data_IF_490376889945
#
_entry.id   IF_490376889945
#
_cell.length_a   1.000
_cell.length_b   1.000
_cell.length_c   1.000
_cell.angle_alpha   90.00
_cell.angle_beta   90.00
_cell.angle_gamma   90.00
#
_symmetry.space_group_name_H-M   'P 1'
#
loop_
_entity.id
_entity.type
_entity.pdbx_description
1 polymer ?
#
# COMPACT_ATOMS: atom_id res chain seq x y z
N UNK A 1 8.78 22.39 11.34
CA UNK A 1 8.80 21.22 11.83
C UNK A 1 9.26 19.94 10.92
N UNK A 2 10.10 18.98 11.26
CA UNK A 2 10.62 18.21 10.29
C UNK A 2 8.96 17.48 9.54
N UNK A 3 8.93 17.73 8.05
CA UNK A 3 8.11 17.42 7.49
C UNK A 3 7.86 15.77 7.53
N UNK A 4 6.17 15.58 7.77
CA UNK A 4 5.75 14.20 7.99
C UNK A 4 6.55 13.36 6.63
N UNK A 5 6.73 11.98 6.54
CA UNK A 5 7.25 10.89 6.03
C UNK A 5 6.35 10.60 5.17
N UNK A 6 6.54 10.49 3.67
CA UNK A 6 5.85 9.82 2.97
C UNK A 6 5.92 8.37 2.82
N UNK A 7 5.52 7.40 3.76
CA UNK A 7 5.32 6.13 3.87
C UNK A 7 4.84 5.25 2.48
N UNK A 8 5.06 3.76 2.57
CA UNK A 8 4.10 2.90 1.38
C UNK A 8 2.93 3.30 2.03
N UNK A 9 1.73 3.11 3.00
CA UNK A 9 0.66 3.04 2.75
C UNK A 9 0.27 4.77 2.43
N UNK A 10 0.74 5.81 2.84
CA UNK A 10 0.62 7.27 2.26
C UNK A 10 0.81 7.34 1.27
N UNK A 11 1.34 6.88 0.64
CA UNK A 11 1.60 6.78 -1.00
C UNK A 11 0.22 5.92 -1.35
N UNK A 12 -0.22 4.68 -1.39
CA UNK A 12 -1.13 4.53 -1.24
C UNK A 12 -2.24 4.96 -1.15
N UNK A 13 -2.32 5.92 0.04
CA UNK A 13 -3.24 6.58 0.02
C UNK A 13 -3.54 8.21 -0.84
N UNK A 14 -2.52 8.83 -1.15
CA UNK A 14 -2.12 9.37 -1.93
C UNK A 14 -2.47 9.34 -3.57
N UNK A 15 -2.70 7.90 -3.94
CA UNK A 15 -2.78 7.55 -5.41
C UNK A 15 -4.40 7.51 -5.22
N UNK A 16 -5.35 6.91 -3.90
CA UNK A 16 -6.43 7.06 -3.74
C UNK A 16 -7.30 8.43 -3.71
N UNK A 17 -6.84 9.51 -2.90
CA UNK A 17 -7.39 10.78 -2.38
C UNK A 17 -6.17 11.79 -2.19
N UNK A 18 -5.45 13.23 -2.63
CA UNK A 18 -5.01 13.62 -1.73
C UNK A 18 -5.62 14.22 -0.73
N UNK A 19 -6.95 14.44 -0.40
CA UNK A 19 -7.26 14.32 0.97
C UNK A 19 -6.81 13.25 1.95
N UNK A 20 -7.30 12.28 1.84
CA UNK A 20 -6.47 11.20 2.43
C UNK A 20 -5.14 11.26 2.80
N UNK A 21 -4.57 11.46 2.21
CA UNK A 21 -3.20 11.50 2.32
C UNK A 21 -2.71 12.55 3.20
N UNK A 22 -3.59 13.68 3.09
CA UNK A 22 -3.18 15.12 3.85
C UNK A 22 -3.67 14.49 5.40
N UNK A 23 -5.06 14.40 5.46
CA UNK A 23 -5.65 13.77 6.77
C UNK A 23 -4.64 12.87 7.72
N UNK A 24 -4.09 12.07 6.56
CA UNK A 24 -3.14 10.67 7.49
C UNK A 24 -1.65 10.82 7.87
N UNK A 25 -1.32 12.38 7.26
CA UNK A 25 -0.20 13.32 7.74
C UNK A 25 -0.17 14.27 8.20
N UNK A 26 -1.38 14.79 8.27
CA UNK A 26 -1.18 16.63 9.35
C UNK A 26 -2.62 16.53 9.95
N UNK A 27 -3.68 15.28 10.05
CA UNK A 27 -4.55 15.06 11.43
C UNK A 27 -5.03 13.67 11.25
N UNK A 28 -4.15 12.96 11.70
CA UNK A 28 -4.54 11.48 11.72
C UNK A 28 -5.38 10.75 12.17
N UNK A 29 -6.08 11.41 13.53
CA UNK A 29 -6.74 11.90 14.71
C UNK A 29 -8.17 11.98 13.93
N UNK A 30 -8.28 12.27 12.65
CA UNK A 30 -9.64 12.44 11.77
C UNK A 30 -9.80 11.14 10.86
N UNK A 31 -8.92 9.95 11.15
CA UNK A 31 -9.15 8.98 10.56
C UNK A 31 -9.71 7.93 11.47
N UNK A 32 -11.09 7.43 11.41
CA UNK A 32 -11.54 6.68 12.54
C UNK A 32 -10.70 5.35 12.56
N UNK A 33 -11.10 4.45 14.05
CA UNK A 33 -10.49 3.40 14.35
C UNK A 33 -10.74 2.51 13.21
N UNK A 34 -10.30 1.41 12.73
CA UNK A 34 -10.72 0.53 12.19
C UNK A 34 -11.53 -0.76 13.14
N UNK A 35 -12.51 -0.78 12.57
CA UNK A 35 -14.02 -1.82 13.13
C UNK A 35 -13.20 -2.92 13.00
N UNK A 36 -13.87 -4.13 13.98
CA UNK A 36 -13.58 -5.52 13.85
C UNK A 36 -13.53 -6.21 12.89
N UNK A 37 -14.18 -5.65 11.60
CA UNK A 37 -14.11 -6.67 10.27
C UNK A 37 -12.47 -6.36 10.01
N UNK A 38 -11.96 -4.74 9.99
CA UNK A 38 -10.84 -4.66 9.07
C UNK A 38 -9.58 -4.65 10.06
N UNK A 39 -9.81 -4.76 11.38
CA UNK A 39 -8.91 -4.98 12.13
C UNK A 39 -8.67 -6.41 12.13
N UNK A 40 -9.42 -7.84 11.78
CA UNK A 40 -9.52 -9.31 11.33
C UNK A 40 -8.82 -9.11 10.39
N UNK A 41 -8.63 -8.11 9.48
CA UNK A 41 -8.12 -8.31 8.19
C UNK A 41 -6.43 -8.01 8.20
N UNK A 42 -6.27 -6.81 9.12
CA UNK A 42 -5.22 -6.83 9.54
C UNK A 42 -3.90 -7.91 10.33
N UNK A 43 -5.18 -8.72 11.05
CA UNK A 43 -4.38 -9.74 11.65
C UNK A 43 -4.18 -10.77 10.81
N UNK A 44 -4.90 -11.20 9.88
CA UNK A 44 -4.92 -12.09 9.13
C UNK A 44 -3.59 -11.79 7.88
N UNK A 45 -3.58 -10.39 7.60
CA UNK A 45 -2.39 -10.18 6.97
C UNK A 45 -1.14 -10.10 7.65
N UNK A 46 -0.62 -10.28 8.64
CA UNK A 46 0.59 -9.96 9.75
C UNK A 46 0.94 -11.94 9.85
N UNK A 47 -0.67 -12.63 9.69
CA UNK A 47 -0.22 -13.80 10.28
C UNK A 47 0.10 -14.39 8.41
N UNK A 48 -0.33 -14.24 7.83
CA UNK A 48 0.53 -14.86 5.95
C UNK A 48 1.91 -14.12 6.31
N UNK A 49 2.17 -13.09 6.29
CA UNK A 49 3.59 -12.30 6.55
C UNK A 49 4.37 -13.25 7.32
N UNK A 50 3.85 -13.84 8.58
CA UNK A 50 4.81 -14.62 9.14
C UNK A 50 5.10 -15.63 8.50
N UNK A 51 4.02 -16.73 7.94
CA UNK A 51 4.03 -17.92 7.20
C UNK A 51 4.78 -17.46 5.69
N UNK A 52 5.02 -16.43 5.01
CA UNK A 52 5.88 -15.99 3.84
C UNK A 52 6.89 -16.18 4.22
N UNK A 53 8.09 -15.52 5.65
CA UNK A 53 9.23 -15.62 5.82
C UNK A 53 9.54 -17.22 5.91
N UNK A 54 8.76 -17.98 6.01
CA UNK A 54 9.27 -19.88 6.51
C UNK A 54 9.68 -20.31 4.71
N UNK A 55 9.45 -19.54 4.20
CA UNK A 55 9.96 -19.81 2.12
C UNK A 55 11.62 -19.34 2.34
N UNK A 56 12.06 -18.53 3.15
CA UNK A 56 13.06 -18.50 3.92
C UNK A 56 13.78 -18.30 5.33
N UNK A 57 14.39 -19.65 5.41
CA UNK A 57 14.32 -19.96 6.56
C UNK A 57 15.63 -19.45 7.57
N UNK A 58 16.51 -18.97 6.14
CA UNK A 58 17.80 -17.75 6.78
C UNK A 58 18.13 -16.55 7.23
N UNK A 59 17.00 -16.25 6.89
CA UNK A 59 16.24 -14.75 6.93
C UNK A 59 16.28 -14.26 8.31
N UNK A 60 16.77 -13.14 8.42
CA UNK A 60 16.61 -12.33 9.44
C UNK A 60 15.37 -10.90 9.44
N UNK A 61 14.87 -11.13 10.65
CA UNK A 61 13.73 -10.23 11.04
C UNK A 61 14.34 -8.56 11.27
N UNK A 62 14.28 -7.23 10.55
CA UNK A 62 14.71 -6.57 11.21
C UNK A 62 13.78 -5.81 12.38
N UNK A 63 14.35 -5.25 13.47
CA UNK A 63 13.03 -5.01 14.35
C UNK A 63 12.61 -3.93 13.52
N UNK A 64 10.94 -3.42 14.04
CA UNK A 64 10.46 -2.16 13.79
C UNK A 64 10.11 -1.22 14.54
N UNK A 65 10.06 -1.80 15.41
CA UNK A 65 9.57 -0.77 16.49
C UNK A 65 10.65 0.66 16.82
N UNK A 66 11.43 0.56 16.48
CA UNK A 66 12.26 1.74 16.49
C UNK A 66 12.75 2.14 15.13
N UNK A 67 12.30 2.86 14.47
CA UNK A 67 12.47 3.39 13.06
C UNK A 67 13.91 3.83 12.71
N UNK A 68 14.62 4.43 13.71
CA UNK A 68 15.91 4.82 13.44
C UNK A 68 17.12 3.28 13.10
N UNK A 69 16.78 2.81 14.67
CA UNK A 69 17.52 1.76 14.96
C UNK A 69 17.21 0.33 13.28
N UNK A 70 15.77 0.47 12.89
CA UNK A 70 15.22 -0.72 11.91
C UNK A 70 15.77 -0.02 10.46
N UNK A 71 16.24 0.75 10.27
CA UNK A 71 16.94 1.58 9.54
C UNK A 71 18.55 1.16 9.15
N UNK A 72 19.02 1.49 10.76
CA UNK A 72 20.54 1.03 10.61
C UNK A 72 20.75 -0.36 11.08
N UNK A 73 20.00 -1.04 11.30
CA UNK A 73 19.89 -2.12 11.38
C UNK A 73 20.02 -2.80 9.74
N UNK A 74 18.90 -2.85 9.17
CA UNK A 74 18.78 -3.14 7.82
C UNK A 74 20.70 -2.52 6.90
N UNK A 75 21.06 -1.25 7.06
CA UNK A 75 21.95 -1.01 6.78
C UNK A 75 23.49 -1.84 6.95
N UNK A 76 23.55 -2.78 7.67
CA UNK A 76 24.62 -3.26 8.60
C UNK A 76 24.33 -4.78 7.90
N UNK A 77 22.99 -5.01 7.64
CA UNK A 77 22.75 -6.48 7.10
C UNK A 77 22.54 -6.48 5.59
N UNK A 78 22.13 -5.73 5.36
CA UNK A 78 22.61 -5.75 3.70
C UNK A 78 24.11 -6.09 3.29
N UNK A 79 25.25 -5.92 4.19
CA UNK A 79 26.46 -6.26 3.57
C UNK A 79 26.63 -7.80 3.99
N UNK A 80 26.02 -8.44 4.94
CA UNK A 80 25.94 -9.66 4.73
C UNK A 80 25.39 -10.64 4.12
N UNK A 81 24.38 -10.51 3.35
CA UNK A 81 23.83 -10.80 1.80
C UNK A 81 23.11 -11.93 2.44
N UNK A 82 22.23 -11.82 3.73
CA UNK A 82 21.14 -12.51 3.55
C UNK A 82 19.71 -12.39 3.79
N UNK A 83 18.84 -13.39 3.37
CA UNK A 83 17.57 -12.92 3.34
C UNK A 83 17.14 -11.96 4.22
N UNK A 84 15.83 -10.40 4.07
CA UNK A 84 15.85 -9.83 5.48
C UNK A 84 14.39 -9.47 5.31
N UNK A 85 13.98 -9.59 6.39
CA UNK A 85 12.47 -9.32 6.51
C UNK A 85 12.21 -7.92 7.34
N UNK A 86 11.07 -7.42 6.58
CA UNK A 86 10.77 -5.71 7.04
C UNK A 86 11.94 -4.97 6.97
N UNK A 87 12.98 -4.74 6.15
CA UNK A 87 13.82 -4.17 5.88
C UNK A 87 13.48 -2.57 5.62
N UNK A 88 13.90 -1.77 6.25
CA UNK A 88 13.70 -0.62 6.37
C UNK A 88 14.40 0.71 5.05
N UNK A 89 14.28 1.08 4.24
CA UNK A 89 14.33 1.70 3.21
C UNK A 89 14.28 3.73 3.42
N UNK A 90 15.15 4.43 3.34
CA UNK A 90 15.07 5.73 3.92
C UNK A 90 15.70 6.44 2.58
N UNK A 91 14.77 7.54 1.65
CA UNK A 91 15.36 7.97 0.83
C UNK A 91 14.84 9.42 0.98
N UNK A 92 15.54 10.32 1.42
CA UNK A 92 14.83 11.97 1.53
C UNK A 92 13.64 11.77 2.55
N UNK A 93 12.74 12.05 2.45
CA UNK A 93 11.13 12.22 2.66
C UNK A 93 10.55 10.62 2.14
N UNK A 94 10.86 9.97 1.78
CA UNK A 94 10.29 8.86 1.45
C UNK A 94 10.61 7.79 1.93
N UNK A 95 9.77 6.86 2.59
CA UNK A 95 10.35 5.38 3.80
C UNK A 95 9.69 4.41 2.75
N UNK A 96 10.02 3.20 2.96
CA UNK A 96 9.53 1.76 3.01
C UNK A 96 9.92 1.54 3.81
N UNK A 97 9.31 -0.01 4.07
CA UNK A 97 9.58 -1.01 4.83
C UNK A 97 9.20 -2.41 3.63
N UNK A 98 10.59 -3.32 3.46
CA UNK A 98 10.35 -4.23 1.93
C UNK A 98 10.03 -5.75 3.32
N UNK A 99 8.92 -6.24 3.06
CA UNK A 99 8.81 -7.59 3.22
C UNK A 99 9.58 -8.69 3.54
N UNK A 100 10.27 -8.98 2.05
CA UNK A 100 11.06 -9.62 2.61
C UNK A 100 12.07 -9.14 1.08
N UNK A 101 13.35 -8.91 1.29
CA UNK A 101 14.79 -8.97 0.12
C UNK A 101 15.21 -9.90 0.37
N UNK A 102 15.21 -10.31 -0.87
CA UNK A 102 16.16 -11.56 -0.82
C UNK A 102 17.32 -11.47 -1.54
N UNK A 103 18.45 -11.83 -1.52
CA UNK A 103 19.94 -11.25 -2.38
C UNK A 103 19.80 -12.44 -3.17
N UNK A 104 19.99 -12.11 -3.99
CA UNK A 104 21.02 -12.85 -6.03
C UNK A 104 22.07 -13.08 -6.04
N UNK A 105 22.74 -13.89 -6.89
CA UNK A 105 23.89 -13.44 -7.31
C UNK A 105 25.18 -12.50 -6.27
N UNK A 106 25.82 -11.90 -6.99
CA UNK A 106 26.97 -10.87 -6.05
C UNK A 106 26.57 -9.97 -5.90
N UNK A 107 25.26 -9.08 -6.42
CA UNK A 107 24.95 -7.80 -5.70
C UNK A 107 23.54 -7.33 -6.37
N UNK A 108 22.62 -8.42 -6.84
CA UNK A 108 21.59 -8.42 -7.32
C UNK A 108 20.68 -8.62 -5.65
N UNK A 109 19.19 -8.01 -5.74
CA UNK A 109 18.36 -8.15 -5.08
C UNK A 109 17.05 -8.14 -5.94
N UNK A 110 16.01 -9.58 -4.70
CA UNK A 110 14.57 -9.46 -5.26
C UNK A 110 13.85 -9.21 -3.93
N UNK A 111 12.91 -8.26 -4.87
CA UNK A 111 11.46 -7.90 -3.44
C UNK A 111 10.62 -9.34 -3.73
N UNK A 112 10.09 -9.43 -2.62
CA UNK A 112 9.00 -10.21 -2.75
C UNK A 112 8.22 -9.34 -1.61
N UNK A 113 6.95 -8.78 -2.50
CA UNK A 113 6.14 -8.49 -1.07
C UNK A 113 4.81 -9.17 -1.07
N UNK A 114 4.25 -9.58 0.34
CA UNK A 114 3.41 -10.56 0.72
C UNK A 114 2.28 -10.02 0.64
N UNK A 115 0.78 -10.72 0.12
CA UNK A 115 -0.52 -10.08 0.14
C UNK A 115 -1.21 -11.75 0.87
N UNK A 116 -2.25 -10.99 1.61
CA UNK A 116 -2.99 -11.95 2.21
C UNK A 116 -4.33 -12.70 1.10
N UNK A 117 -4.46 -11.65 0.11
CA UNK A 117 -5.08 -11.59 -0.85
C UNK A 117 -5.15 -13.40 -2.18
N UNK A 118 -5.76 -13.65 -2.69
CA UNK A 118 -5.68 -15.09 -3.47
C UNK A 118 -5.00 -14.49 -4.85
N UNK A 119 -5.30 -12.88 -5.18
CA UNK A 119 -4.95 -12.55 -6.66
C UNK A 119 -3.84 -11.24 -6.41
N UNK A 120 -3.17 -10.63 -7.79
CA UNK A 120 -2.48 -9.61 -7.46
C UNK A 120 -4.06 -8.54 -8.39
N UNK A 121 -3.76 -7.58 -7.17
CA UNK A 121 -4.29 -6.35 -7.88
C UNK A 121 -3.60 -5.14 -8.33
N UNK A 122 -3.88 -4.20 -9.24
CA UNK A 122 -3.03 -3.17 -9.51
C UNK A 122 -2.50 -2.21 -8.65
N UNK A 123 -3.09 -1.73 -7.47
CA UNK A 123 -2.68 -1.25 -6.12
C UNK A 123 -1.44 -2.13 -5.33
N UNK A 124 -1.23 -2.69 -5.57
CA UNK A 124 -0.19 -4.19 -5.20
C UNK A 124 1.19 -3.83 -5.87
N UNK A 125 0.81 -3.51 -7.76
CA UNK A 125 1.98 -3.30 -8.44
C UNK A 125 2.57 -1.68 -7.83
N UNK A 126 1.61 -0.79 -7.50
CA UNK A 126 1.91 0.58 -7.24
C UNK A 126 2.83 0.32 -5.54
N UNK A 127 2.28 -0.66 -4.85
CA UNK A 127 3.18 -1.00 -3.41
C UNK A 127 4.66 -1.34 -3.86
N UNK A 128 4.50 -2.18 -4.81
CA UNK A 128 6.25 -2.91 -4.83
C UNK A 128 7.18 -1.61 -5.89
N UNK A 129 6.24 -0.98 -7.01
CA UNK A 129 7.12 -0.02 -7.15
C UNK A 129 7.88 0.98 -6.52
N UNK A 130 7.06 1.22 -5.22
CA UNK A 130 7.17 2.30 -4.48
C UNK A 130 8.38 1.86 -3.43
N UNK A 131 8.59 0.77 -3.29
CA UNK A 131 9.68 0.12 -1.99
C UNK A 131 10.68 -0.45 -3.74
N UNK A 132 10.53 -0.38 -4.75
CA UNK A 132 11.86 -0.58 -5.71
C UNK A 132 12.26 0.27 -5.77
N UNK A 133 11.41 1.86 -5.51
CA UNK A 133 12.17 3.40 -6.22
C UNK A 133 13.03 3.37 -4.71
N UNK A 134 12.62 3.08 -3.60
CA UNK A 134 13.41 2.90 -2.09
C UNK A 134 14.86 2.25 -1.87
N UNK A 135 14.70 0.99 -3.15
CA UNK A 135 15.77 0.44 -2.96
C UNK A 135 16.93 0.96 -3.77
N UNK A 136 16.36 1.15 -4.88
CA UNK A 136 17.32 1.88 -6.15
C UNK A 136 18.08 2.82 -5.53
N UNK A 137 17.15 3.71 -5.02
CA UNK A 137 17.75 5.24 -4.17
C UNK A 137 18.85 4.78 -3.25
N UNK A 138 18.50 3.74 -2.62
CA UNK A 138 19.60 3.39 -1.51
C UNK A 138 20.77 2.51 -1.68
N UNK A 139 21.00 2.22 -3.79
CA UNK A 139 21.95 1.69 -4.36
C UNK A 139 21.82 0.69 -4.56
N UNK A 140 20.75 -0.07 -3.97
CA UNK A 140 20.33 -1.36 -4.48
C UNK A 140 20.21 -1.85 -6.02
N UNK A 141 20.96 -2.58 -6.67
CA UNK A 141 20.15 -3.33 -7.68
C UNK A 141 19.45 -4.26 -7.63
N UNK A 142 17.82 -4.09 -7.80
CA UNK A 142 16.70 -5.36 -8.07
C UNK A 142 16.74 -5.58 -8.82
N UNK A 143 17.03 -7.12 -9.46
CA UNK A 143 16.68 -7.71 -10.51
C UNK A 143 15.13 -8.05 -10.63
N UNK A 144 14.42 -8.56 -10.04
CA UNK A 144 13.04 -8.83 -9.38
C UNK A 144 12.30 -8.33 -8.69
N UNK A 145 10.65 -8.45 -8.94
CA UNK A 145 9.63 -7.96 -8.28
C UNK A 145 8.43 -8.93 -8.15
N UNK A 146 8.55 -9.41 -6.83
CA UNK A 146 7.56 -10.77 -6.90
C UNK A 146 6.36 -10.14 -6.04
N UNK A 147 5.06 -10.84 -6.01
CA UNK A 147 4.25 -11.14 -5.08
C UNK A 147 3.88 -12.15 -4.88
N UNK A 148 3.83 -12.64 -3.65
CA UNK A 148 3.82 -14.03 -3.20
C UNK A 148 2.09 -13.80 -2.30
N UNK A 149 1.27 -14.49 -2.55
CA UNK A 149 -0.07 -14.77 -2.54
C UNK A 149 -0.66 -15.64 -2.15
N UNK A 150 -1.48 -15.74 -1.55
CA UNK A 150 -2.43 -17.11 -1.34
C UNK A 150 -2.83 -17.71 -2.59
N UNK A 151 -2.28 -19.07 -2.61
CA UNK A 151 -2.85 -19.97 -3.55
C UNK A 151 -4.16 -20.45 -3.12
N UNK A 152 -5.12 -20.16 -3.53
CA UNK A 152 -6.47 -20.70 -3.35
C UNK A 152 -7.00 -21.89 -4.00
N UNK A 153 -5.81 -22.83 -4.30
CA UNK A 153 -5.55 -24.23 -4.85
C UNK A 153 -5.12 -24.92 -3.50
N UNK A 154 -4.45 -24.13 -2.80
CA UNK A 154 -4.13 -24.87 -1.81
C UNK A 154 -4.73 -25.67 -0.38
N UNK A 155 -4.71 -26.72 -0.36
CA UNK A 155 -5.31 -27.56 0.54
C UNK A 155 -4.44 -28.50 1.68
N UNK A 156 -4.92 -27.99 2.71
CA UNK A 156 -4.26 -28.19 4.36
C UNK A 156 -3.82 -29.67 4.51
N UNK A 157 -2.97 -30.16 4.44
CA UNK A 157 -3.18 -31.36 4.89
C UNK A 157 -1.72 -31.73 6.30
N UNK A 158 -2.47 -31.58 7.46
CA UNK A 158 -1.48 -31.87 8.42
C UNK A 158 -0.70 -29.96 8.99
N UNK A 159 0.38 -30.35 9.20
CA UNK A 159 0.96 -28.27 9.01
C UNK A 159 0.87 -28.00 8.12
N UNK A 160 1.27 -26.59 7.75
CA UNK A 160 0.90 -25.65 7.21
C UNK A 160 2.36 -25.71 5.62
N UNK A 161 2.49 -25.71 4.75
CA UNK A 161 3.34 -26.19 3.77
C UNK A 161 3.44 -24.67 3.12
N UNK A 162 4.01 -23.82 3.52
CA UNK A 162 4.12 -22.32 3.32
C UNK A 162 4.44 -22.60 1.31
N UNK A 163 5.64 -23.50 1.11
CA UNK A 163 5.46 -23.57 -0.59
C UNK A 163 4.75 -23.97 -1.40
N UNK A 164 3.57 -24.66 -0.68
CA UNK A 164 2.40 -24.97 -1.22
C UNK A 164 1.44 -23.86 -0.99
N UNK A 165 1.49 -22.85 -0.09
CA UNK A 165 0.41 -22.19 0.33
C UNK A 165 0.67 -20.86 -0.34
N UNK A 166 1.96 -20.52 -0.65
CA UNK A 166 2.25 -19.04 -1.56
C UNK A 166 2.14 -19.59 -3.17
N UNK A 167 1.46 -18.65 -4.05
CA UNK A 167 2.09 -18.60 -5.41
C UNK A 167 2.61 -17.16 -5.55
N UNK A 168 4.09 -17.39 -6.00
CA UNK A 168 4.96 -16.40 -6.15
C UNK A 168 4.71 -16.10 -7.93
N UNK A 169 4.14 -15.05 -8.04
CA UNK A 169 4.16 -14.27 -9.47
C UNK A 169 5.61 -13.02 -9.72
N UNK A 170 6.08 -13.14 -10.43
CA UNK A 170 7.40 -12.11 -11.36
C UNK A 170 6.21 -10.93 -11.94
N UNK A 171 6.26 -10.07 -11.35
CA UNK A 171 5.72 -8.88 -11.59
C UNK A 171 6.93 -7.41 -11.88
N UNK A 172 7.70 -7.89 -12.30
CA UNK A 172 8.41 -7.06 -12.73
C UNK A 172 8.41 -6.12 -13.55
N UNK A 173 7.60 -6.49 -15.23
CA UNK A 173 7.11 -5.53 -16.07
C UNK A 173 6.54 -4.49 -15.30
N UNK A 174 5.22 -4.98 -14.98
CA UNK A 174 4.23 -4.69 -14.58
C UNK A 174 4.61 -3.38 -13.69
N UNK A 175 5.58 -3.69 -12.63
CA UNK A 175 5.88 -3.06 -11.45
C UNK A 175 7.03 -1.40 -12.37
N UNK A 176 7.55 -1.90 -13.35
CA UNK A 176 8.61 -0.94 -14.05
C UNK A 176 7.24 0.14 -14.80
N UNK A 177 6.57 -0.61 -15.67
CA UNK A 177 5.09 0.40 -16.40
C UNK A 177 4.43 1.31 -15.46
N UNK A 178 4.26 0.32 -14.14
CA UNK A 178 3.51 1.54 -13.09
C UNK A 178 4.43 2.58 -12.55
N UNK A 179 5.51 1.91 -12.46
CA UNK A 179 6.61 3.28 -12.31
C UNK A 179 7.26 4.31 -12.93
N UNK A 180 6.71 4.61 -13.85
CA UNK A 180 6.70 5.32 -14.79
C UNK A 180 5.99 6.65 -14.21
N UNK A 181 6.57 7.77 -14.34
CA UNK A 181 6.83 8.68 -13.11
C UNK A 181 6.49 9.08 -11.61
N UNK A 182 6.78 8.14 -10.93
CA UNK A 182 6.40 7.61 -9.58
C UNK A 182 7.33 8.83 -9.01
N UNK A 183 8.56 9.62 -9.44
CA UNK A 183 9.11 10.61 -9.02
C UNK A 183 8.26 11.81 -8.90
N UNK A 184 7.62 12.17 -10.21
CA UNK A 184 7.31 13.00 -10.22
C UNK A 184 5.61 12.97 -8.86
N UNK A 185 4.84 11.84 -9.40
CA UNK A 185 3.68 11.89 -8.24
C UNK A 185 4.38 11.58 -6.64
N UNK A 186 5.16 11.68 -6.59
CA UNK A 186 6.02 11.66 -5.14
C UNK A 186 6.12 12.74 -4.84
N UNK A 187 6.56 13.89 -5.90
CA UNK A 187 6.78 15.12 -5.47
C UNK A 187 5.91 15.88 -5.22
N UNK A 188 4.40 15.74 -5.78
CA UNK A 188 3.19 16.15 -5.90
C UNK A 188 2.64 15.60 -4.59
N UNK A 189 2.84 14.77 -4.01
CA UNK A 189 2.33 14.02 -2.49
C UNK A 189 3.23 15.37 -2.21
N UNK A 190 3.82 15.25 -2.05
CA UNK A 190 4.83 15.85 -0.89
C UNK A 190 4.55 17.45 -0.60
N UNK A 191 4.15 17.87 -1.62
CA UNK A 191 3.60 19.17 -1.79
C UNK A 191 2.26 19.43 -1.17
N UNK A 192 1.13 18.16 -1.36
CA UNK A 192 0.10 18.01 -0.59
C UNK A 192 0.73 17.69 0.85
N UNK A 193 1.27 16.92 1.22
CA UNK A 193 1.64 16.95 2.73
C UNK A 193 2.02 18.40 3.19
N UNK A 194 2.75 19.31 2.93
CA UNK A 194 3.45 20.65 2.81
C UNK A 194 2.33 21.51 2.83
N UNK A 195 1.45 21.19 2.22
CA UNK A 195 -0.13 22.35 2.02
C UNK A 195 -0.24 22.31 3.49
N UNK A 196 -0.73 23.56 4.14
CA UNK A 196 -0.93 24.29 4.89
C UNK A 196 -2.11 24.29 5.35
N UNK A 197 -3.36 23.82 4.00
CA UNK A 197 -4.65 23.49 4.31
C UNK A 197 -4.91 22.35 3.38
N UNK A 198 -6.13 21.64 4.00
CA UNK A 198 -6.24 19.93 3.64
C UNK A 198 -7.06 20.54 1.92
N UNK A 199 -6.89 19.86 1.27
CA UNK A 199 -7.29 19.50 -0.10
C UNK A 199 -8.50 19.47 0.21
N UNK A 200 -9.40 20.37 -0.81
CA UNK A 200 -10.61 19.50 -1.63
C UNK A 200 -10.76 18.58 -1.84
N UNK A 201 -11.81 17.59 -1.50
CA UNK A 201 -12.05 16.52 -2.40
C UNK A 201 -13.30 16.29 -3.29
N UNK A 202 -13.71 15.65 -4.16
CA UNK A 202 -15.17 15.64 -4.70
C UNK A 202 -14.95 13.72 -4.38
N UNK A 203 -16.79 13.67 -4.32
CA UNK A 203 -16.83 12.15 -4.19
C UNK A 203 -16.42 11.60 -5.64
N UNK A 204 -16.33 10.09 -5.99
CA UNK A 204 -16.34 9.01 -6.78
C UNK A 204 -16.05 8.32 -6.34
N UNK A 205 -15.17 7.51 -7.53
CA UNK A 205 -15.04 6.05 -8.01
C UNK A 205 -13.93 5.12 -6.65
N UNK A 206 -13.06 6.23 -6.52
CA UNK A 206 -11.80 6.77 -5.96
C UNK A 206 -12.16 6.41 -3.81
N UNK A 207 -13.57 6.57 -3.96
CA UNK A 207 -13.83 6.51 -2.50
C UNK A 207 -14.25 5.12 -2.05
N UNK A 208 -14.46 3.92 -3.42
CA UNK A 208 -14.05 2.36 -2.93
C UNK A 208 -13.72 1.69 -3.43
N UNK A 209 -12.42 2.54 -3.88
CA UNK A 209 -11.42 1.43 -5.10
C UNK A 209 -10.27 2.02 -4.59
N UNK A 210 -8.90 1.65 -4.47
CA UNK A 210 -8.78 0.41 -4.37
C UNK A 210 -9.72 -0.97 -2.76
N UNK A 211 -9.76 0.39 -2.07
CA UNK A 211 -10.53 0.24 -0.54
C UNK A 211 -11.55 1.25 -0.22
N UNK A 212 -12.49 0.99 0.59
CA UNK A 212 -13.45 2.27 1.34
C UNK A 212 -12.76 3.15 2.11
N UNK A 213 -12.85 4.43 1.65
CA UNK A 213 -12.00 5.58 1.93
C UNK A 213 -12.44 5.39 3.58
N UNK A 214 -11.71 5.75 4.55
CA UNK A 214 -12.34 5.65 5.91
C UNK A 214 -12.92 7.30 6.34
N UNK A 215 -13.00 8.23 5.58
CA UNK A 215 -13.53 9.53 5.68
C UNK A 215 -14.83 9.68 5.16
N UNK A 216 -15.14 9.78 5.86
CA UNK A 216 -17.13 9.94 6.43
C UNK A 216 -17.68 11.35 5.37
N UNK A 217 -16.64 12.26 6.37
CA UNK A 217 -17.14 14.03 6.67
C UNK A 217 -17.34 14.65 4.93
N UNK A 218 -16.93 13.46 3.51
CA UNK A 218 -16.82 14.05 2.38
C UNK A 218 -18.91 14.02 2.07
N UNK A 219 -19.32 12.90 2.44
CA UNK A 219 -20.79 12.72 2.41
C UNK A 219 -21.71 13.42 3.27
N UNK A 220 -21.04 14.41 4.53
CA UNK A 220 -22.09 14.89 5.10
C UNK A 220 -23.31 16.17 4.58
N UNK A 221 -22.50 16.60 3.66
CA UNK A 221 -23.49 17.28 2.68
C UNK A 221 -23.73 17.04 1.70
N UNK A 222 -24.27 15.90 1.59
CA UNK A 222 -25.29 14.83 0.62
C UNK A 222 -26.90 14.93 1.17
N UNK A 223 -28.13 15.06 0.13
CA UNK A 223 -29.43 14.95 1.01
C UNK A 223 -29.47 13.15 1.06
N UNK A 224 -30.42 13.29 2.44
CA UNK A 224 -30.65 11.57 2.76
C UNK A 224 -30.84 11.02 1.18
N UNK A 225 -32.06 11.18 0.37
CA UNK A 225 -31.74 10.37 -0.51
C UNK A 225 -30.81 10.93 -1.73
N UNK A 226 -29.67 11.14 -1.43
CA UNK A 226 -29.01 11.39 -2.64
C UNK A 226 -29.10 10.31 -3.50
N UNK A 227 -27.97 10.95 -4.67
CA UNK A 227 -27.68 9.85 -6.16
C UNK A 227 -27.05 8.81 -6.00
N UNK A 228 -26.46 8.59 -5.00
CA UNK A 228 -25.56 7.60 -4.15
C UNK A 228 -25.84 6.42 -3.63
N UNK A 229 -27.45 6.45 -3.24
CA UNK A 229 -28.44 5.71 -2.59
C UNK A 229 -29.41 4.88 -3.89
N UNK A 230 -29.19 5.31 -4.87
CA UNK A 230 -30.00 4.48 -6.24
C UNK A 230 -28.86 3.04 -6.18
N UNK A 231 -30.31 1.95 -6.06
CA UNK A 231 -30.03 0.73 -6.45
C UNK A 231 -29.17 0.55 -7.58
N UNK A 232 -28.06 -0.01 -7.37
CA UNK A 232 -27.47 -0.11 -8.70
C UNK A 232 -27.04 0.76 -9.46
N UNK A 233 -27.00 2.03 -9.07
CA UNK A 233 -26.35 3.12 -9.68
C UNK A 233 -25.04 3.35 -10.12
N UNK A 234 -23.90 2.82 -9.45
CA UNK A 234 -22.37 2.78 -10.06
C UNK A 234 -22.34 3.83 -10.45
N UNK A 235 -21.78 3.73 -11.66
CA UNK A 235 -21.12 4.96 -12.70
C UNK A 235 -22.14 6.12 -12.92
N UNK A 236 -23.39 5.20 -12.66
CA UNK A 236 -24.59 6.25 -13.17
C UNK A 236 -24.77 7.37 -12.08
N UNK A 237 -24.35 7.08 -10.62
CA UNK A 237 -24.63 7.72 -9.59
C UNK A 237 -23.21 9.39 -9.46
N UNK A 238 -22.43 8.44 -9.83
CA UNK A 238 -20.95 9.04 -10.24
C UNK A 238 -21.75 10.43 -11.69
N UNK A 239 -21.90 9.93 -12.45
CA UNK A 239 -22.34 10.68 -13.84
C UNK A 239 -23.30 11.95 -13.01
N UNK A 240 -24.23 11.89 -12.69
CA UNK A 240 -25.46 12.69 -11.86
C UNK A 240 -24.77 13.45 -10.95
N UNK A 241 -23.92 12.73 -10.05
CA UNK A 241 -23.12 13.33 -8.92
C UNK A 241 -22.28 14.84 -9.75
N UNK A 242 -21.71 14.49 -10.63
CA UNK A 242 -20.26 15.33 -11.39
C UNK A 242 -21.41 16.24 -12.30
N UNK A 243 -22.39 16.15 -12.71
CA UNK A 243 -23.68 17.37 -13.58
C UNK A 243 -24.11 18.07 -12.74
N UNK A 244 -23.98 17.79 -10.98
CA UNK A 244 -24.41 18.35 -9.88
C UNK A 244 -26.13 17.90 -9.41
N UNK A 245 -26.64 16.80 -10.24
CA UNK A 245 -27.56 16.29 -9.77
C UNK A 245 -27.45 15.67 -8.49
N UNK A 246 -27.54 15.95 -6.84
CA UNK A 246 -27.38 15.45 -5.94
C UNK A 246 -28.53 14.85 -5.05
N UNK A 247 -29.93 15.09 -5.00
CA UNK A 247 -30.80 14.03 -5.22
C UNK A 247 -31.25 13.34 -5.44
N UNK A 248 -32.12 12.60 -5.45
CA UNK A 248 -32.85 11.11 -6.79
C UNK A 248 -34.26 12.20 -6.94
N UNK A 249 -34.84 13.36 -6.04
CA UNK A 249 -35.66 13.83 -6.48
C UNK A 249 -35.55 14.79 -7.94
N UNK A 250 -34.15 15.69 -7.93
CA UNK A 250 -33.44 15.98 -8.76
C UNK A 250 -33.35 15.83 -10.31
N UNK A 251 -33.71 14.13 -10.28
CA UNK A 251 -33.51 13.93 -11.52
C UNK A 251 -34.59 14.05 -12.40
N UNK A 252 -34.81 14.62 -13.49
CA UNK A 252 -35.69 14.60 -14.76
C UNK A 252 -35.42 13.61 -15.72
#
# INVERSE_FOLDING_TARGET
MPGSLLTKSKYLNGLQCPRYLWIACNAPDKIPEPDAATQHIFDQGHLVSELAKRLFPVGIDVPTEDFRGNIAMTKRLLQQRGPLFEAGMLCGRVYSRIDILNPVNEDEWDIIEVKSSTSVKDINLHDVSFQRLCCVDNGLKIRKCFLAYINNQYVKKGEINPEQLFALQDVSDEVAAVGEGIRDRIAEMLEVIGSPSCPKATIGPHCSDPYPCPLTDCWEGLPEHNVFTLYRGGKKSDELYRSGVLSIADMS
#
